data_IF_296424856555
#
_entry.id   IF_296424856555
#
_cell.length_a   1.000
_cell.length_b   1.000
_cell.length_c   1.000
_cell.angle_alpha   90.00
_cell.angle_beta   90.00
_cell.angle_gamma   90.00
#
_symmetry.space_group_name_H-M   'P 1'
#
loop_
_entity.id
_entity.type
_entity.pdbx_description
1 polymer ?
#
# COMPACT_ATOMS: atom_id res chain seq x y z
N UNK A 1 22.94 -15.72 11.06
CA UNK A 1 21.83 -14.95 10.00
C UNK A 1 20.58 -15.10 10.57
N UNK A 2 19.80 -13.70 10.58
CA UNK A 2 18.68 -13.42 10.55
C UNK A 2 17.58 -13.69 9.33
N UNK A 3 16.83 -15.18 9.27
CA UNK A 3 16.26 -15.65 8.58
C UNK A 3 15.11 -15.38 7.94
N UNK A 4 14.92 -13.85 8.10
CA UNK A 4 13.20 -13.51 8.48
C UNK A 4 13.29 -12.17 6.91
N UNK A 5 11.88 -12.17 6.82
CA UNK A 5 11.80 -10.80 5.71
C UNK A 5 12.04 -9.87 6.96
N UNK A 6 12.26 -8.64 6.60
CA UNK A 6 12.72 -7.15 7.16
C UNK A 6 12.01 -6.09 6.20
N UNK A 7 11.35 -5.24 6.19
CA UNK A 7 10.39 -3.89 5.94
C UNK A 7 12.14 -2.96 5.49
N UNK A 8 12.10 -3.20 3.93
CA UNK A 8 13.02 -2.38 3.29
C UNK A 8 12.73 -0.98 2.68
N UNK A 9 11.35 -0.56 2.33
CA UNK A 9 10.95 0.29 2.02
C UNK A 9 9.04 0.44 1.86
N UNK A 10 8.83 1.61 2.39
CA UNK A 10 6.93 1.62 2.29
C UNK A 10 7.02 2.59 1.21
N UNK A 11 6.47 2.96 0.14
CA UNK A 11 5.70 3.78 -0.83
C UNK A 11 4.13 4.74 -1.06
N UNK A 12 4.33 5.60 -1.20
CA UNK A 12 2.68 5.71 -1.67
C UNK A 12 2.55 6.72 -3.11
N UNK A 13 1.60 6.22 -3.82
CA UNK A 13 1.23 6.94 -5.22
C UNK A 13 0.13 7.67 -5.18
N UNK A 14 0.30 9.33 -5.24
CA UNK A 14 -1.34 9.51 -5.23
C UNK A 14 -2.13 9.08 -3.85
N UNK A 15 -1.48 9.40 -2.91
CA UNK A 15 -1.95 8.53 -1.96
C UNK A 15 -2.18 9.79 -0.15
N UNK A 16 -3.18 10.57 -0.31
CA UNK A 16 -3.81 11.75 0.77
C UNK A 16 -2.80 13.12 0.05
N UNK A 17 -1.60 13.53 0.74
CA UNK A 17 -1.40 14.57 0.68
C UNK A 17 0.18 14.49 -0.36
N UNK A 18 0.50 13.13 -0.53
CA UNK A 18 1.46 12.72 -1.38
C UNK A 18 1.46 12.44 -2.66
N UNK A 19 1.79 13.12 -3.65
CA UNK A 19 1.80 12.95 -5.34
C UNK A 19 2.71 11.08 -5.63
N UNK A 20 4.08 11.30 -4.94
CA UNK A 20 5.06 10.17 -5.09
C UNK A 20 5.87 10.23 -3.52
N UNK A 21 6.04 9.36 -2.44
CA UNK A 21 6.66 8.87 -1.51
C UNK A 21 7.30 7.79 -1.26
N UNK A 22 8.74 7.58 -0.78
CA UNK A 22 9.25 6.70 -0.24
C UNK A 22 9.48 7.11 0.86
N UNK A 23 9.64 5.78 2.34
CA UNK A 23 10.19 5.44 2.96
C UNK A 23 11.15 4.50 3.07
N UNK A 24 12.32 4.72 3.21
CA UNK A 24 13.48 3.65 3.19
C UNK A 24 13.68 3.37 5.02
N UNK A 25 13.74 1.77 5.12
CA UNK A 25 14.09 1.48 6.33
C UNK A 25 15.43 0.57 6.52
N UNK A 26 16.12 1.22 7.43
CA UNK A 26 17.50 0.74 7.50
C UNK A 26 17.51 -0.86 8.69
N UNK A 27 17.52 -1.46 8.25
CA UNK A 27 17.87 -3.35 8.71
C UNK A 27 15.71 -3.30 10.05
N UNK A 28 15.04 -2.97 8.95
CA UNK A 28 13.73 -2.81 9.28
C UNK A 28 13.30 -2.12 10.19
N UNK A 29 13.94 -0.44 10.64
CA UNK A 29 13.81 0.07 11.20
C UNK A 29 13.41 1.41 10.54
N UNK A 30 12.36 2.24 11.08
CA UNK A 30 12.57 3.57 10.25
C UNK A 30 12.19 4.49 11.58
N UNK A 31 12.89 5.59 11.65
CA UNK A 31 12.57 6.73 12.78
C UNK A 31 11.98 7.92 11.94
N UNK A 32 10.52 8.32 12.26
CA UNK A 32 10.10 9.47 11.56
C UNK A 32 10.03 10.41 13.10
N UNK A 33 10.44 11.44 12.26
CA UNK A 33 10.37 12.89 13.26
C UNK A 33 9.60 14.36 12.91
N UNK A 34 9.01 14.68 13.50
CA UNK A 34 8.32 16.08 12.84
C UNK A 34 7.24 16.33 14.32
N UNK A 35 7.10 18.06 14.37
CA UNK A 35 6.27 18.68 14.75
C UNK A 35 4.92 17.97 14.81
N UNK A 36 3.68 17.82 16.24
CA UNK A 36 2.66 17.55 15.77
C UNK A 36 1.47 17.96 15.20
N UNK A 37 0.95 17.11 14.15
CA UNK A 37 0.11 17.40 13.61
C UNK A 37 0.92 16.85 12.30
N UNK A 38 2.07 16.48 11.57
CA UNK A 38 2.53 16.18 10.64
C UNK A 38 2.46 14.89 9.57
N UNK A 39 1.31 14.67 10.43
CA UNK A 39 0.87 13.39 9.59
C UNK A 39 1.55 11.98 10.11
N UNK A 40 3.06 11.86 10.95
CA UNK A 40 4.03 10.39 11.40
C UNK A 40 2.67 9.45 12.05
N UNK A 41 1.78 9.29 12.41
CA UNK A 41 0.68 8.70 13.48
C UNK A 41 0.27 8.18 12.22
N UNK A 42 -0.83 8.94 10.90
CA UNK A 42 -1.10 8.19 9.94
C UNK A 42 -0.24 7.72 9.28
N UNK A 43 0.52 8.24 8.94
CA UNK A 43 1.80 7.32 8.05
C UNK A 43 1.64 5.86 8.40
N UNK A 44 2.21 6.02 9.53
CA UNK A 44 2.74 4.40 10.28
C UNK A 44 1.48 3.83 10.71
N UNK A 45 0.89 4.45 12.32
CA UNK A 45 -0.40 3.73 12.38
C UNK A 45 -1.88 3.06 11.33
N UNK A 46 -1.83 3.66 10.14
CA UNK A 46 -2.97 3.65 9.04
C UNK A 46 -2.07 2.72 8.58
N UNK A 47 -1.08 3.16 7.45
CA UNK A 47 -0.93 2.73 5.96
C UNK A 47 0.02 0.94 6.39
N UNK A 48 0.76 0.72 7.50
CA UNK A 48 1.50 -0.39 7.45
C UNK A 48 0.69 -1.87 7.91
N UNK A 49 -0.64 -1.34 8.41
CA UNK A 49 -1.32 -2.17 9.12
C UNK A 49 -2.16 -2.83 7.73
N UNK A 50 -2.86 -1.80 7.10
CA UNK A 50 -3.68 -1.47 6.02
C UNK A 50 -2.99 -2.26 4.56
N UNK A 51 -1.65 -2.49 4.76
CA UNK A 51 -0.84 -2.76 3.44
C UNK A 51 -1.09 -4.27 4.16
N UNK A 52 -1.04 -4.73 5.58
CA UNK A 52 -0.61 -6.22 5.39
C UNK A 52 -1.97 -7.04 5.40
N UNK A 53 -3.21 -6.30 5.58
CA UNK A 53 -3.96 -6.96 6.09
C UNK A 53 -5.11 -6.69 4.96
N UNK A 54 -5.03 -5.16 4.12
CA UNK A 54 -6.05 -4.55 3.59
C UNK A 54 -7.55 -4.50 3.40
N UNK A 55 -7.36 -4.43 5.13
CA UNK A 55 -8.80 -3.80 5.86
C UNK A 55 -8.86 -2.42 5.74
N UNK A 56 -10.33 -2.05 5.36
CA UNK A 56 -10.58 -0.59 5.04
C UNK A 56 -11.41 0.14 5.85
N UNK A 57 -11.26 -1.04 6.90
CA UNK A 57 -12.64 -0.14 7.84
C UNK A 57 -11.65 1.06 8.37
N UNK A 58 -12.56 2.15 9.55
CA UNK A 58 -12.32 2.80 10.05
C UNK A 58 -11.56 2.99 11.13
N UNK A 59 -11.99 1.55 11.93
CA UNK A 59 -11.40 1.07 13.27
C UNK A 59 -9.75 0.72 12.79
N UNK A 60 -9.81 -0.11 12.07
CA UNK A 60 -8.47 0.06 11.47
C UNK A 60 -7.57 0.93 10.91
N UNK A 61 -8.24 1.98 10.24
CA UNK A 61 -7.39 3.30 9.67
C UNK A 61 -7.02 3.92 10.96
N UNK A 62 -7.97 4.33 12.33
CA UNK A 62 -7.96 4.72 13.23
C UNK A 62 -8.11 4.09 14.37
N UNK A 63 -7.37 3.07 14.86
CA UNK A 63 -7.67 2.24 15.98
C UNK A 63 -7.55 3.17 17.31
N UNK A 64 -7.24 4.86 17.49
CA UNK A 64 -7.12 5.10 18.94
C UNK A 64 -7.79 6.53 18.20
N UNK A 65 -8.41 6.96 17.44
CA UNK A 65 -8.98 8.12 17.10
C UNK A 65 -10.84 8.21 17.19
N UNK A 66 -11.19 9.24 16.58
CA UNK A 66 -12.84 9.66 16.21
C UNK A 66 -13.62 8.09 15.47
N UNK A 67 -12.50 7.42 14.65
CA UNK A 67 -13.31 6.27 13.60
C UNK A 67 -13.81 7.07 12.82
N UNK A 68 -13.55 8.19 12.63
CA UNK A 68 -15.04 8.92 11.32
C UNK A 68 -13.11 8.82 10.01
N UNK A 69 -12.19 8.37 9.91
CA UNK A 69 -11.81 8.35 8.72
C UNK A 69 -12.26 7.28 7.84
N UNK A 70 -12.09 7.68 7.00
CA UNK A 70 -12.87 7.09 5.64
C UNK A 70 -11.46 6.55 4.80
N UNK A 71 -11.09 5.08 3.80
CA UNK A 71 -10.17 5.13 3.13
C UNK A 71 -10.61 6.25 1.93
N UNK A 72 -11.56 6.63 1.24
CA UNK A 72 -12.01 7.94 0.00
C UNK A 72 -11.21 8.86 0.43
N UNK A 73 -11.44 9.44 1.77
CA UNK A 73 -10.79 10.77 2.13
C UNK A 73 -9.04 10.81 1.56
N UNK A 74 -8.40 9.68 1.71
CA UNK A 74 -7.22 10.14 1.25
C UNK A 74 -7.28 9.40 -0.06
N UNK A 75 -8.08 9.13 -0.78
CA UNK A 75 -7.97 8.77 -2.63
C UNK A 75 -8.29 9.93 -2.74
N UNK A 76 -9.49 10.54 -2.52
CA UNK A 76 -10.21 11.55 -3.67
C UNK A 76 -10.45 13.04 -2.37
N UNK A 77 -9.49 12.64 -1.56
CA UNK A 77 -9.83 14.48 -0.70
C UNK A 77 -11.37 14.23 0.16
N UNK A 78 -11.91 15.28 0.90
CA UNK A 78 -12.85 15.47 1.66
C UNK A 78 -13.63 17.02 1.54
N UNK A 79 -14.36 17.23 2.44
CA UNK A 79 -14.86 18.35 2.21
C UNK A 79 -13.99 19.40 2.89
N UNK A 80 -12.78 19.37 3.77
CA UNK A 80 -11.76 20.38 3.87
C UNK A 80 -10.27 20.07 3.03
N UNK A 81 -10.40 19.65 1.75
CA UNK A 81 -9.51 19.46 0.81
C UNK A 81 -10.14 19.72 -0.65
N UNK A 82 -9.38 19.67 -1.58
CA UNK A 82 -9.99 19.43 -2.99
C UNK A 82 -10.33 18.46 -3.03
N UNK A 83 -11.25 18.08 -3.10
CA UNK A 83 -12.52 17.00 -3.64
C UNK A 83 -11.89 16.62 -5.29
N UNK A 84 -11.29 15.18 -5.15
CA UNK A 84 -11.40 14.79 -6.43
C UNK A 84 -12.97 14.22 -6.98
N UNK A 85 -12.66 14.32 -8.44
CA UNK A 85 -14.05 13.37 -9.04
C UNK A 85 -13.49 11.79 -9.29
N UNK A 86 -12.60 11.59 -9.33
CA UNK A 86 -12.04 10.28 -9.35
C UNK A 86 -10.34 10.22 -9.17
N UNK A 87 -9.96 9.16 -8.53
CA UNK A 87 -8.88 9.10 -8.70
C UNK A 87 -8.11 7.53 -8.29
N UNK A 88 -6.70 7.54 -8.29
CA UNK A 88 -6.33 6.21 -9.00
C UNK A 88 -5.00 6.12 -7.49
N UNK A 89 -4.75 4.67 -6.38
CA UNK A 89 -4.25 5.55 -5.65
C UNK A 89 -3.04 4.28 -5.41
N UNK A 90 -1.86 4.25 -4.27
CA UNK A 90 -1.51 2.72 -4.35
C UNK A 90 -0.45 3.23 -2.76
N UNK A 91 -0.29 2.10 -2.66
CA UNK A 91 0.24 1.84 -1.17
C UNK A 91 1.15 0.56 -1.73
N UNK A 92 2.12 0.46 -1.31
CA UNK A 92 3.05 -0.81 -1.45
C UNK A 92 4.29 -0.64 -0.24
N UNK A 93 4.84 -2.12 0.63
CA UNK A 93 5.78 -2.14 1.48
C UNK A 93 6.72 -3.53 0.33
N UNK A 94 8.05 -3.27 0.15
CA UNK A 94 9.03 -4.16 -0.32
C UNK A 94 9.53 -4.47 0.99
N UNK A 95 9.70 -5.89 0.98
CA UNK A 95 10.33 -6.44 2.16
C UNK A 95 11.51 -7.10 1.22
N UNK A 96 12.44 -6.95 2.23
CA UNK A 96 14.05 -7.82 1.96
C UNK A 96 14.20 -8.95 2.89
N UNK A 97 15.07 -9.88 2.36
CA UNK A 97 15.57 -10.89 3.39
C UNK A 97 17.09 -11.34 2.32
N UNK A 98 18.09 -11.24 2.51
CA UNK A 98 19.51 -11.08 2.09
C UNK A 98 19.23 -10.39 0.62
N UNK A 99 19.52 -11.06 -0.49
CA UNK A 99 19.21 -10.47 -1.30
C UNK A 99 18.45 -10.65 -2.21
N UNK A 100 17.06 -11.36 -1.75
CA UNK A 100 15.71 -11.24 -2.16
C UNK A 100 15.04 -10.33 -1.87
N UNK A 101 14.11 -9.76 -2.96
CA UNK A 101 13.07 -8.81 -2.71
C UNK A 101 11.86 -9.50 -3.35
N UNK A 102 10.70 -9.00 -2.26
CA UNK A 102 8.89 -9.00 -2.59
C UNK A 102 8.21 -7.55 -2.30
N UNK A 103 7.75 -7.31 -3.20
CA UNK A 103 6.88 -6.18 -2.92
C UNK A 103 5.30 -6.32 -2.95
N UNK A 104 4.64 -6.46 -1.91
CA UNK A 104 3.60 -6.42 -1.55
C UNK A 104 2.66 -4.81 -1.72
N UNK A 105 1.75 -4.96 -2.57
CA UNK A 105 0.39 -3.51 -1.96
C UNK A 105 -0.60 -3.65 -2.70
N UNK A 106 -1.39 -2.50 -2.31
CA UNK A 106 -2.70 -2.13 -2.70
C UNK A 106 -2.93 -0.72 -3.94
N UNK A 107 -3.78 -1.11 -4.59
CA UNK A 107 -4.42 -0.20 -5.45
C UNK A 107 -5.99 -0.27 -5.09
N UNK A 108 -6.18 1.68 -4.89
CA UNK A 108 -7.60 1.66 -5.03
C UNK A 108 -7.91 2.60 -5.68
N UNK A 109 -8.94 2.51 -5.92
CA UNK A 109 -9.90 3.89 -7.32
C UNK A 109 -10.86 4.41 -6.12
N UNK A 110 -10.76 5.55 -5.95
CA UNK A 110 -12.07 6.30 -5.23
C UNK A 110 -12.95 6.91 -6.26
N UNK A 111 -13.84 6.52 -6.46
CA UNK A 111 -14.95 7.98 -6.99
C UNK A 111 -15.98 8.72 -6.18
N UNK A 112 -16.35 10.00 -6.23
CA UNK A 112 -16.91 10.70 -5.63
C UNK A 112 -18.68 9.96 -5.59
N UNK A 113 -19.01 9.64 -4.63
CA UNK A 113 -20.42 8.91 -4.39
C UNK A 113 -20.15 7.52 -4.82
N UNK A 114 -19.39 6.64 -4.80
CA UNK A 114 -18.92 5.58 -4.93
C UNK A 114 -18.56 4.83 -3.95
N UNK A 115 -18.74 3.65 -3.35
CA UNK A 115 -17.80 2.80 -2.77
C UNK A 115 -16.47 2.78 -3.65
N UNK A 116 -14.98 2.59 -2.74
CA UNK A 116 -13.64 2.60 -2.98
C UNK A 116 -13.75 1.41 -3.60
N UNK A 117 -13.09 0.73 -4.59
CA UNK A 117 -12.64 -0.42 -5.62
C UNK A 117 -11.25 -0.49 -4.64
N UNK A 118 -11.11 -1.87 -4.72
CA UNK A 118 -9.68 -2.00 -4.20
C UNK A 118 -8.96 -2.92 -4.81
N UNK A 119 -7.73 -3.36 -5.33
CA UNK A 119 -7.28 -4.52 -5.67
C UNK A 119 -5.75 -4.73 -5.08
N UNK A 120 -5.09 -6.16 -4.62
CA UNK A 120 -4.27 -6.41 -4.59
C UNK A 120 -2.89 -7.07 -5.37
N UNK A 121 -1.56 -6.58 -4.97
CA UNK A 121 -0.40 -7.37 -6.31
C UNK A 121 0.51 -7.62 -5.09
N UNK A 122 1.58 -8.51 -5.91
CA UNK A 122 2.92 -8.52 -5.24
C UNK A 122 3.66 -8.75 -6.55
N UNK A 123 5.11 -8.48 -6.42
CA UNK A 123 5.87 -8.44 -7.55
C UNK A 123 6.74 -9.46 -6.34
N UNK A 124 7.16 -10.61 -7.12
CA UNK A 124 8.14 -11.67 -6.32
C UNK A 124 9.25 -12.44 -7.36
N UNK A 125 9.61 -11.48 -8.75
CA UNK A 125 10.55 -11.54 -9.53
C UNK A 125 11.82 -11.44 -9.10
N UNK A 126 11.72 -10.24 -7.76
CA UNK A 126 12.90 -9.47 -7.58
C UNK A 126 13.33 -8.36 -8.27
N UNK A 127 11.92 -7.64 -9.20
CA UNK A 127 11.97 -6.05 -9.63
C UNK A 127 11.22 -5.31 -8.37
N UNK A 128 11.88 -4.23 -8.27
CA UNK A 128 11.61 -3.45 -7.77
C UNK A 128 10.58 -2.07 -8.03
N UNK A 129 9.99 -1.84 -7.22
CA UNK A 129 8.84 -0.45 -7.58
C UNK A 129 10.04 1.22 -7.67
N UNK A 130 10.17 1.81 -8.59
CA UNK A 130 10.96 2.69 -7.98
C UNK A 130 11.89 2.53 -9.19
N UNK A 131 12.66 1.58 -9.85
CA UNK A 131 13.82 1.06 -10.49
C UNK A 131 13.39 -0.07 -11.71
N UNK A 132 12.81 -0.98 -11.39
CA UNK A 132 12.71 -2.08 -12.38
C UNK A 132 11.15 -2.01 -12.69
N UNK A 133 9.95 -1.58 -12.05
CA UNK A 133 8.92 -1.63 -12.11
C UNK A 133 8.15 -0.23 -11.76
N UNK A 134 7.15 0.45 -12.53
CA UNK A 134 6.47 1.52 -12.19
C UNK A 134 4.70 1.49 -11.96
N UNK A 135 4.45 2.17 -11.05
CA UNK A 135 2.83 2.03 -10.76
C UNK A 135 2.34 2.97 -11.22
N UNK A 136 3.07 3.62 -12.37
CA UNK A 136 2.45 4.88 -13.04
C UNK A 136 2.67 4.73 -15.07
N UNK A 137 1.98 4.91 -15.68
CA UNK A 137 2.37 4.99 -17.18
C UNK A 137 3.41 5.76 -18.04
N UNK A 138 4.02 6.79 -16.94
CA UNK A 138 4.62 8.04 -17.76
C UNK A 138 5.68 8.74 -16.56
N UNK A 139 7.06 8.61 -16.61
CA UNK A 139 7.86 8.90 -15.26
C UNK A 139 7.58 10.60 -15.42
N UNK A 140 6.98 11.18 -16.28
CA UNK A 140 7.12 12.58 -15.96
C UNK A 140 5.08 13.09 -15.77
N UNK A 141 4.82 12.39 -16.13
CA UNK A 141 3.18 12.83 -15.28
C UNK A 141 2.56 11.64 -14.11
N UNK A 142 3.53 10.45 -14.00
CA UNK A 142 2.83 9.87 -12.51
C UNK A 142 1.49 9.66 -12.46
N UNK A 143 1.08 9.38 -13.55
CA UNK A 143 -0.11 8.78 -13.97
C UNK A 143 -0.27 7.87 -13.66
N UNK A 144 -0.70 7.06 -12.24
CA UNK A 144 -1.10 5.83 -11.99
C UNK A 144 -1.77 5.16 -12.92
N UNK A 145 -1.38 3.85 -12.97
CA UNK A 145 -2.02 2.72 -13.59
C UNK A 145 -2.80 1.96 -13.03
N UNK A 146 -4.27 2.12 -14.36
CA UNK A 146 -5.27 1.34 -13.45
C UNK A 146 -5.45 -0.07 -13.23
N UNK A 147 -6.28 -0.47 -12.46
CA UNK A 147 -6.51 -1.52 -12.25
C UNK A 147 -6.15 -2.67 -13.07
N UNK A 148 -6.69 -2.55 -14.81
CA UNK A 148 -5.98 -3.37 -15.60
C UNK A 148 -4.82 -3.32 -16.18
N UNK A 149 -4.03 -2.04 -16.57
CA UNK A 149 -2.89 -1.94 -16.74
C UNK A 149 -2.08 -3.13 -15.75
N UNK A 150 -2.35 -2.55 -14.59
CA UNK A 150 -1.26 -3.14 -13.76
C UNK A 150 -1.49 -4.76 -13.88
N UNK A 151 -2.32 -4.75 -14.02
CA UNK A 151 -2.71 -6.54 -14.06
C UNK A 151 -1.90 -6.96 -15.12
N UNK A 152 -2.06 -6.43 -16.05
CA UNK A 152 -1.31 -6.72 -17.42
C UNK A 152 0.24 -6.71 -17.13
N UNK A 153 0.54 -5.13 -16.96
CA UNK A 153 2.02 -5.16 -16.41
C UNK A 153 2.62 -6.26 -15.43
N UNK A 154 2.28 -6.95 -14.68
CA UNK A 154 2.62 -7.89 -13.62
C UNK A 154 2.75 -8.83 -14.14
N UNK A 155 2.19 -9.34 -15.69
CA UNK A 155 2.52 -10.98 -16.12
C UNK A 155 2.35 -11.88 -15.20
N UNK A 156 2.31 -13.08 -15.23
CA UNK A 156 2.53 -14.66 -14.91
C UNK A 156 3.33 -14.84 -13.76
N UNK A 157 4.26 -14.57 -13.76
CA UNK A 157 5.43 -15.06 -12.51
C UNK A 157 4.50 -13.90 -11.14
N UNK A 158 4.37 -12.67 -10.98
CA UNK A 158 4.14 -11.58 -9.81
C UNK A 158 1.75 -12.07 -10.17
N UNK A 159 1.67 -11.66 -9.03
CA UNK A 159 0.28 -11.60 -8.17
C UNK A 159 -0.55 -10.93 -8.49
N UNK A 160 -1.63 -10.72 -8.56
CA UNK A 160 -3.21 -10.04 -8.37
C UNK A 160 -3.88 -10.72 -7.96
N UNK A 161 -4.44 -9.76 -7.26
CA UNK A 161 -6.12 -10.27 -6.47
C UNK A 161 -7.08 -9.07 -6.16
N UNK A 162 -8.12 -9.65 -6.55
CA UNK A 162 -9.27 -8.97 -6.43
C UNK A 162 -9.92 -8.37 -5.06
N UNK A 163 -9.93 -9.46 -4.06
CA UNK A 163 -10.65 -9.06 -2.93
C UNK A 163 -9.68 -9.40 -2.01
N UNK A 164 -9.86 -8.56 -0.88
CA UNK A 164 -9.60 -8.18 0.40
C UNK A 164 -8.82 -9.76 1.41
N UNK A 165 -10.34 -10.72 1.39
CA UNK A 165 -9.48 -11.88 1.72
C UNK A 165 -8.31 -12.68 1.21
N UNK A 166 -8.27 -12.59 -0.08
CA UNK A 166 -7.16 -13.57 -1.22
C UNK A 166 -5.75 -12.54 -1.29
N UNK A 167 -6.14 -11.18 -0.64
CA UNK A 167 -4.73 -10.41 -0.35
C UNK A 167 -4.27 -11.03 0.40
N UNK A 168 -5.01 -11.03 1.48
CA UNK A 168 -4.71 -11.65 3.03
C UNK A 168 -4.10 -12.79 2.81
N UNK A 169 -4.96 -13.68 2.49
CA UNK A 169 -4.04 -15.25 2.06
C UNK A 169 -2.69 -14.50 1.10
N UNK A 170 -2.33 -14.49 -0.23
CA UNK A 170 -1.55 -14.06 -0.59
C UNK A 170 -0.30 -13.17 0.47
N UNK A 171 -0.38 -12.21 1.24
CA UNK A 171 0.72 -11.63 1.93
C UNK A 171 0.66 -13.07 3.00
N UNK A 172 0.12 -13.30 3.72
CA UNK A 172 0.33 -14.29 4.47
C UNK A 172 1.32 -15.91 4.15
N UNK A 173 0.91 -16.05 3.34
CA UNK A 173 1.55 -16.94 2.36
C UNK A 173 3.04 -16.63 1.56
N UNK A 174 3.12 -15.26 1.17
CA UNK A 174 4.46 -14.92 0.96
C UNK A 174 5.88 -14.49 2.17
N UNK A 175 5.19 -13.93 2.95
CA UNK A 175 5.78 -13.13 4.02
C UNK A 175 5.99 -14.37 5.42
N UNK A 176 5.16 -14.74 5.26
CA UNK A 176 4.82 -15.94 6.74
C UNK A 176 4.94 -17.52 6.65
N UNK A 177 4.48 -18.01 5.42
CA UNK A 177 4.67 -19.12 4.25
C UNK A 177 3.13 -20.39 4.73
N UNK A 178 2.21 -19.61 5.35
CA UNK A 178 0.98 -19.69 5.88
C UNK A 178 -0.14 -18.76 5.40
N UNK A 179 -1.03 -19.52 4.82
CA UNK A 179 -2.14 -18.74 3.64
C UNK A 179 -2.78 -18.05 4.54
N UNK A 180 -3.25 -18.76 5.97
CA UNK A 180 -4.49 -18.87 7.00
C UNK A 180 -4.10 -18.33 8.18
N UNK A 181 -3.52 -17.34 8.50
CA UNK A 181 -3.12 -16.98 9.33
C UNK A 181 -4.06 -15.81 10.23
N UNK A 182 -5.22 -16.40 10.78
CA UNK A 182 -6.38 -15.37 11.41
C UNK A 182 -6.22 -13.72 12.02
N UNK A 183 -5.22 -13.89 12.88
CA UNK A 183 -4.33 -12.38 13.13
C UNK A 183 -3.18 -11.99 13.15
N UNK A 184 -3.19 -10.94 12.94
CA UNK A 184 -1.87 -10.57 13.56
C UNK A 184 -1.76 -9.92 14.69
N UNK A 185 -2.64 -9.91 15.54
CA UNK A 185 -2.82 -9.75 17.18
C UNK A 185 -1.78 -10.03 18.50
#
# INVERSE_FOLDING_TARGET
MENRWKINKIGLLNYWWYDEEEFDFYDGKLILRGTNGSGKSVTMQSFIPLILDGNKSPDRLDPFGSKERKIEDYIIGNSETIQKEEAISYLYMEVKKDNNYITIGLGFRGRKGKPVESWGFALKDGKRIGKDFYLYKDPANKVPLSKNELKSRLGTINEFTDTTKEYKSMVNRLLFGFPNLDTYD
#
